data_IF_532349914361
#
_entry.id   IF_532349914361
#
_cell.length_a   1.000
_cell.length_b   1.000
_cell.length_c   1.000
_cell.angle_alpha   90.00
_cell.angle_beta   90.00
_cell.angle_gamma   90.00
#
_symmetry.space_group_name_H-M   'P 1'
#
loop_
_entity.id
_entity.type
_entity.pdbx_description
1 polymer ?
#
# COMPACT_ATOMS: atom_id res chain seq x y z
N UNK A 1 -4.50 -25.11 -5.38
CA UNK A 1 -5.26 -25.86 -4.65
C UNK A 1 -6.59 -26.16 -5.16
N UNK A 2 -7.02 -27.57 -5.12
CA UNK A 2 -8.21 -27.96 -5.94
C UNK A 2 -9.12 -28.41 -4.75
N UNK A 3 -10.20 -28.33 -4.67
CA UNK A 3 -11.48 -29.44 -4.08
C UNK A 3 -12.57 -29.61 -4.80
N UNK A 4 -12.75 -30.76 -4.98
CA UNK A 4 -14.18 -30.86 -5.77
C UNK A 4 -14.93 -31.68 -5.13
N UNK A 5 -16.29 -31.27 -4.80
CA UNK A 5 -17.35 -31.71 -3.95
C UNK A 5 -19.09 -32.81 -4.38
N UNK A 6 -18.76 -33.48 -4.14
CA UNK A 6 -20.11 -34.19 -4.11
C UNK A 6 -21.05 -33.73 -3.06
N UNK A 7 -21.97 -33.11 -3.29
CA UNK A 7 -23.66 -32.76 -2.27
C UNK A 7 -23.14 -31.76 -1.34
N UNK A 8 -22.19 -31.17 -1.52
CA UNK A 8 -22.03 -29.67 -0.62
C UNK A 8 -21.23 -30.24 0.47
N UNK A 9 -20.44 -31.21 0.49
CA UNK A 9 -19.46 -31.11 2.05
C UNK A 9 -18.10 -30.85 1.83
N UNK A 10 -18.44 -29.30 2.53
CA UNK A 10 -17.08 -29.06 2.24
C UNK A 10 -16.76 -27.99 3.60
N UNK A 11 -17.99 -28.48 4.55
CA UNK A 11 -18.09 -27.73 6.11
C UNK A 11 -16.57 -28.28 6.76
N UNK A 12 -15.95 -29.08 6.82
CA UNK A 12 -14.92 -29.27 7.50
C UNK A 12 -13.86 -29.42 6.92
N UNK A 13 -13.55 -28.82 5.52
CA UNK A 13 -12.73 -28.81 4.94
C UNK A 13 -11.59 -27.91 5.47
N UNK A 14 -10.37 -27.61 5.70
CA UNK A 14 -9.66 -26.86 5.44
C UNK A 14 -8.81 -26.09 4.29
N UNK A 15 -8.42 -24.89 4.11
CA UNK A 15 -7.62 -24.20 3.19
C UNK A 15 -6.11 -24.96 3.18
N UNK A 16 -5.72 -25.65 2.82
CA UNK A 16 -4.41 -26.14 2.94
C UNK A 16 -3.24 -25.02 3.17
N UNK A 17 -2.63 -25.00 4.33
CA UNK A 17 -1.86 -24.00 4.56
C UNK A 17 -2.22 -22.77 5.62
N UNK A 18 -3.87 -22.58 5.68
CA UNK A 18 -4.22 -22.29 6.94
C UNK A 18 -5.28 -22.75 7.53
N UNK A 19 -4.93 -22.44 8.89
CA UNK A 19 -6.96 -23.13 9.23
C UNK A 19 -7.50 -22.33 9.51
N UNK A 20 -8.42 -22.31 8.22
CA UNK A 20 -9.46 -21.56 7.74
C UNK A 20 -10.85 -22.60 7.09
N UNK A 21 -11.94 -22.83 7.74
CA UNK A 21 -12.51 -23.78 6.80
C UNK A 21 -13.17 -23.49 5.74
N UNK A 22 -13.31 -23.47 5.15
CA UNK A 22 -14.00 -23.68 3.52
C UNK A 22 -15.66 -23.01 3.89
N UNK A 23 -16.28 -23.76 5.02
CA UNK A 23 -17.49 -23.07 4.91
C UNK A 23 -17.87 -21.66 5.43
N UNK A 24 -16.34 -21.10 6.39
CA UNK A 24 -16.69 -20.03 6.74
C UNK A 24 -16.67 -19.15 5.22
N UNK A 25 -16.09 -19.32 4.36
CA UNK A 25 -15.56 -18.64 3.20
C UNK A 25 -17.25 -18.44 2.37
N UNK A 26 -17.92 -19.70 2.08
CA UNK A 26 -19.20 -19.79 1.63
C UNK A 26 -20.09 -18.90 2.55
N UNK A 27 -20.18 -19.31 3.91
CA UNK A 27 -21.15 -18.48 4.98
C UNK A 27 -20.89 -16.60 4.59
N UNK A 28 -19.60 -16.22 4.39
CA UNK A 28 -19.10 -15.10 4.48
C UNK A 28 -19.92 -14.58 3.24
N UNK A 29 -19.70 -14.98 2.29
CA UNK A 29 -19.67 -14.48 0.52
C UNK A 29 -21.26 -14.51 0.72
N UNK A 30 -22.27 -16.06 1.36
CA UNK A 30 -23.57 -15.79 1.08
C UNK A 30 -24.21 -14.86 1.95
N UNK A 31 -24.08 -14.54 3.40
CA UNK A 31 -24.35 -13.52 3.81
C UNK A 31 -23.93 -11.59 3.42
N UNK A 32 -23.05 -11.35 2.85
CA UNK A 32 -22.25 -10.29 2.73
C UNK A 32 -21.89 -10.39 1.47
N UNK A 33 -22.14 -10.92 0.24
CA UNK A 33 -22.62 -10.61 -1.05
C UNK A 33 -23.44 -10.85 -1.95
N UNK A 34 -24.41 -10.08 -2.09
CA UNK A 34 -25.48 -10.20 -2.92
C UNK A 34 -25.41 -10.32 -4.32
N UNK A 35 -24.14 -10.38 -5.12
CA UNK A 35 -24.01 -10.79 -6.39
C UNK A 35 -23.53 -11.74 -6.51
N UNK A 36 -22.75 -12.85 -5.28
CA UNK A 36 -22.92 -14.18 -4.51
C UNK A 36 -23.91 -14.62 -5.09
N UNK A 37 -25.11 -14.64 -4.01
CA UNK A 37 -25.86 -15.25 -4.00
C UNK A 37 -27.06 -15.20 -5.15
N UNK A 38 -27.00 -14.44 -5.76
CA UNK A 38 -27.67 -13.94 -7.36
C UNK A 38 -26.98 -14.91 -8.19
N UNK A 39 -25.40 -14.84 -8.30
CA UNK A 39 -24.85 -15.79 -9.07
C UNK A 39 -25.12 -17.52 -8.88
N UNK A 40 -24.91 -17.87 -7.92
CA UNK A 40 -25.23 -18.95 -7.50
C UNK A 40 -26.37 -19.60 -7.72
N UNK A 41 -28.01 -18.39 -7.37
CA UNK A 41 -28.57 -19.11 -7.29
C UNK A 41 -29.09 -20.39 -6.63
N UNK A 42 -29.55 -21.57 -7.44
CA UNK A 42 -30.38 -22.96 -6.58
C UNK A 42 -29.07 -23.68 -6.77
N UNK A 43 -28.28 -23.52 -7.92
CA UNK A 43 -26.74 -24.61 -7.76
C UNK A 43 -26.17 -24.82 -6.74
N UNK A 44 -25.51 -25.44 -6.66
CA UNK A 44 -24.72 -26.09 -5.98
C UNK A 44 -22.75 -25.86 -5.90
N UNK A 45 -21.83 -25.78 -5.25
CA UNK A 45 -20.72 -25.65 -5.32
C UNK A 45 -19.74 -27.11 -5.68
N UNK A 46 -19.90 -26.82 -6.98
CA UNK A 46 -18.85 -28.25 -7.40
C UNK A 46 -17.56 -28.56 -7.02
N UNK A 47 -17.06 -27.22 -7.30
CA UNK A 47 -15.40 -26.50 -7.24
C UNK A 47 -14.68 -25.45 -6.53
N UNK A 48 -13.92 -25.75 -5.69
CA UNK A 48 -13.12 -24.68 -5.44
C UNK A 48 -11.83 -24.36 -5.30
N UNK A 49 -11.04 -23.78 -6.27
CA UNK A 49 -9.47 -23.46 -6.53
C UNK A 49 -9.08 -22.61 -5.64
N UNK A 50 -8.28 -22.80 -5.11
CA UNK A 50 -7.02 -21.89 -4.78
C UNK A 50 -5.52 -21.42 -5.50
N UNK A 51 -5.67 -20.31 -5.94
CA UNK A 51 -4.58 -19.81 -6.91
C UNK A 51 -3.43 -19.02 -5.92
N UNK A 52 -2.25 -19.36 -5.03
CA UNK A 52 -1.98 -18.51 -4.24
C UNK A 52 -1.40 -17.25 -5.52
N UNK A 53 -1.38 -16.06 -5.56
CA UNK A 53 -0.66 -15.14 -6.22
C UNK A 53 -0.17 -14.27 -5.62
N UNK A 54 0.14 -14.62 -4.70
CA UNK A 54 1.33 -14.07 -4.08
C UNK A 54 2.63 -13.86 -4.59
N UNK A 55 3.33 -15.14 -5.32
CA UNK A 55 4.05 -15.04 -6.38
C UNK A 55 5.47 -14.87 -5.61
N UNK A 56 5.32 -15.70 -4.64
CA UNK A 56 6.77 -15.30 -3.96
C UNK A 56 7.17 -13.75 -3.53
N UNK A 57 6.18 -13.33 -3.37
CA UNK A 57 6.30 -11.31 -3.38
C UNK A 57 5.33 -11.18 -1.98
N UNK A 58 4.68 -11.99 -1.65
CA UNK A 58 3.70 -11.35 -0.42
C UNK A 58 4.72 -11.29 0.78
N UNK A 59 4.38 -9.37 0.73
CA UNK A 59 5.34 -8.95 2.05
C UNK A 59 4.92 -8.81 3.11
N UNK A 60 4.20 -9.97 3.59
CA UNK A 60 3.29 -10.30 4.58
C UNK A 60 2.33 -11.27 4.63
N UNK A 61 1.76 -11.63 3.69
CA UNK A 61 0.81 -12.57 3.65
C UNK A 61 0.64 -13.54 2.23
N UNK A 62 0.22 -14.45 2.62
CA UNK A 62 -0.68 -15.50 1.46
C UNK A 62 -1.86 -14.98 0.83
N UNK A 63 -1.70 -14.33 -0.30
CA UNK A 63 -2.87 -13.91 -1.31
C UNK A 63 -3.40 -15.13 -2.46
N UNK A 64 -4.58 -15.79 -2.30
CA UNK A 64 -4.90 -16.59 -3.37
C UNK A 64 -5.95 -15.98 -3.56
N UNK A 65 -6.28 -15.82 -4.79
CA UNK A 65 -7.28 -16.20 -5.97
C UNK A 65 -8.28 -17.28 -5.44
N UNK A 66 -9.31 -16.83 -5.06
CA UNK A 66 -10.29 -18.12 -5.02
C UNK A 66 -11.62 -18.03 -5.57
N UNK A 67 -11.11 -19.29 -6.94
CA UNK A 67 -12.60 -19.10 -8.00
C UNK A 67 -13.14 -20.10 -8.05
N UNK A 68 -14.78 -19.86 -7.32
CA UNK A 68 -15.67 -20.68 -6.85
C UNK A 68 -16.55 -21.11 -8.54
N UNK A 69 -16.89 -22.62 -8.70
CA UNK A 69 -17.24 -23.02 -9.93
C UNK A 69 -18.41 -23.71 -9.20
N UNK A 70 -19.90 -23.86 -10.08
CA UNK A 70 -20.57 -24.39 -9.85
C UNK A 70 -21.24 -25.97 -10.21
N UNK A 71 -22.20 -26.65 -10.64
CA UNK A 71 -22.86 -27.82 -10.56
C UNK A 71 -23.43 -27.43 -11.97
N UNK A 72 -24.09 -26.19 -11.95
CA UNK A 72 -24.21 -25.66 -13.62
C UNK A 72 -23.61 -25.14 -14.25
N UNK A 73 -22.78 -25.94 -15.58
CA UNK A 73 -22.15 -25.19 -16.06
C UNK A 73 -22.26 -23.84 -17.02
N UNK A 74 -23.59 -23.51 -16.95
CA UNK A 74 -24.18 -22.29 -17.33
C UNK A 74 -23.18 -21.16 -16.26
N UNK A 75 -23.18 -21.36 -15.40
CA UNK A 75 -22.96 -20.42 -14.25
C UNK A 75 -21.40 -19.88 -14.65
N UNK A 76 -21.20 -18.61 -14.49
CA UNK A 76 -19.85 -18.28 -14.69
C UNK A 76 -19.33 -18.60 -13.28
N UNK A 77 -17.97 -18.89 -13.36
CA UNK A 77 -17.11 -18.75 -11.83
C UNK A 77 -16.99 -17.76 -11.12
N UNK A 78 -16.99 -17.69 -9.89
CA UNK A 78 -17.22 -16.29 -8.52
C UNK A 78 -16.03 -16.06 -8.35
N UNK A 79 -15.09 -15.34 -8.73
CA UNK A 79 -13.87 -14.74 -7.84
C UNK A 79 -13.59 -13.82 -7.01
N UNK A 80 -13.43 -14.39 -5.91
CA UNK A 80 -13.07 -13.63 -4.19
C UNK A 80 -11.13 -13.41 -4.15
N UNK A 81 -10.33 -12.62 -3.16
CA UNK A 81 -9.45 -12.75 -2.35
C UNK A 81 -9.61 -13.46 -1.37
N UNK A 82 -8.43 -14.00 -0.98
CA UNK A 82 -8.34 -14.53 0.59
C UNK A 82 -7.02 -14.36 0.88
N UNK A 83 -6.75 -12.89 1.60
CA UNK A 83 -5.89 -12.88 2.15
C UNK A 83 -5.41 -13.71 3.64
N UNK A 84 -3.96 -14.13 4.04
CA UNK A 84 -4.06 -14.67 5.01
C UNK A 84 -2.81 -14.36 5.58
N UNK A 85 -2.37 -13.46 6.66
CA UNK A 85 -1.17 -13.09 6.96
C UNK A 85 -0.09 -13.74 7.43
N UNK A 86 0.83 -13.52 7.30
CA UNK A 86 1.96 -14.09 7.86
C UNK A 86 3.59 -13.87 8.00
N UNK A 87 4.23 -14.70 8.92
CA UNK A 87 5.40 -14.57 9.27
C UNK A 87 7.00 -14.81 8.50
N UNK A 88 6.26 -15.65 7.36
CA UNK A 88 7.23 -16.34 6.50
C UNK A 88 8.39 -15.87 5.92
N UNK A 89 7.46 -14.62 4.83
CA UNK A 89 8.18 -13.85 4.07
C UNK A 89 9.08 -12.39 4.73
N UNK A 90 8.28 -11.79 5.82
CA UNK A 90 9.21 -10.99 6.92
C UNK A 90 10.65 -11.51 7.03
N UNK A 91 10.01 -12.67 7.72
CA UNK A 91 11.65 -13.68 7.63
C UNK A 91 12.50 -13.95 6.56
N UNK A 92 12.01 -13.46 5.27
CA UNK A 92 13.37 -13.23 5.02
C UNK A 92 14.18 -12.22 4.40
N UNK A 93 13.04 -11.42 4.05
CA UNK A 93 13.16 -9.66 4.15
C UNK A 93 14.49 -9.28 5.14
N UNK A 94 14.31 -9.78 5.98
CA UNK A 94 15.19 -9.39 7.53
C UNK A 94 16.05 -10.72 8.15
N UNK A 95 16.46 -11.53 6.97
CA UNK A 95 17.13 -12.88 8.20
C UNK A 95 18.37 -12.22 7.74
N UNK A 96 18.95 -11.19 7.55
CA UNK A 96 20.28 -10.29 8.25
C UNK A 96 20.15 -9.23 9.02
N UNK A 97 19.52 -8.71 9.49
CA UNK A 97 19.15 -8.24 10.68
C UNK A 97 19.17 -8.34 12.12
N UNK A 98 19.68 -7.78 12.73
CA UNK A 98 19.73 -8.20 14.55
C UNK A 98 18.59 -8.31 15.15
N UNK A 99 17.40 -7.66 14.14
CA UNK A 99 16.34 -7.38 15.09
C UNK A 99 15.10 -7.89 13.90
N UNK A 100 15.73 -9.53 13.75
CA UNK A 100 14.60 -10.01 13.45
C UNK A 100 13.29 -10.54 14.42
N UNK A 101 13.83 -10.56 15.53
CA UNK A 101 12.78 -10.38 16.97
C UNK A 101 11.39 -9.45 17.28
N UNK A 102 11.90 -8.67 16.02
CA UNK A 102 10.83 -7.43 15.91
C UNK A 102 9.61 -7.21 15.74
N UNK A 103 9.71 -8.32 14.14
CA UNK A 103 9.06 -8.82 13.05
C UNK A 103 8.05 -10.17 13.61
N UNK A 104 7.93 -10.37 14.73
CA UNK A 104 7.20 -11.50 15.40
C UNK A 104 5.97 -11.53 15.08
N UNK A 105 5.02 -12.39 15.92
CA UNK A 105 3.44 -12.78 15.45
C UNK A 105 3.02 -11.48 16.29
N UNK A 106 3.18 -11.09 17.16
CA UNK A 106 2.30 -10.07 17.74
C UNK A 106 2.60 -8.64 16.83
N UNK A 107 3.82 -8.58 15.68
CA UNK A 107 3.82 -7.39 14.94
C UNK A 107 2.86 -7.74 13.96
N UNK A 108 2.43 -9.13 13.22
CA UNK A 108 1.85 -9.47 12.15
C UNK A 108 0.61 -9.19 12.87
N UNK A 109 -0.05 -9.57 14.09
CA UNK A 109 -1.35 -9.27 14.99
C UNK A 109 -1.42 -7.93 14.74
N UNK A 110 -0.59 -6.82 14.72
CA UNK A 110 -0.97 -5.74 15.17
C UNK A 110 -1.77 -5.66 14.27
N UNK A 111 -0.69 -5.35 13.05
CA UNK A 111 -0.83 -4.88 11.37
C UNK A 111 -2.20 -5.42 11.04
N UNK A 112 -2.61 -6.90 10.71
CA UNK A 112 -3.50 -7.51 10.57
C UNK A 112 -5.16 -7.22 11.28
N UNK A 113 -5.00 -6.62 12.66
CA UNK A 113 -6.02 -6.20 13.29
C UNK A 113 -5.97 -4.72 12.82
N UNK A 114 -5.73 -4.17 12.46
CA UNK A 114 -5.52 -2.91 12.09
C UNK A 114 -6.55 -2.74 10.53
N UNK A 115 -5.77 -3.84 9.67
CA UNK A 115 -6.34 -4.05 8.85
C UNK A 115 -8.13 -4.06 8.50
N UNK A 116 -8.34 -5.23 9.42
CA UNK A 116 -9.47 -5.81 10.46
C UNK A 116 -10.25 -4.28 10.40
N UNK A 117 -9.83 -3.30 11.57
CA UNK A 117 -10.12 -2.19 11.80
C UNK A 117 -10.57 -1.38 10.38
N UNK A 118 -9.82 -1.03 9.78
CA UNK A 118 -10.32 -0.42 8.31
C UNK A 118 -11.45 -0.97 7.81
N UNK A 119 -11.67 -2.55 7.12
CA UNK A 119 -12.59 -2.85 6.78
C UNK A 119 -13.57 -3.19 7.50
N UNK A 120 -13.41 -3.23 8.80
CA UNK A 120 -14.85 -3.66 9.49
C UNK A 120 -15.62 -1.98 9.93
N UNK A 121 -15.18 -0.95 10.23
CA UNK A 121 -15.24 -0.20 10.79
C UNK A 121 -14.97 1.53 9.16
N UNK A 122 -13.73 1.60 9.11
CA UNK A 122 -13.43 2.73 8.78
C UNK A 122 -14.10 3.06 7.30
N UNK A 123 -14.07 1.71 6.46
CA UNK A 123 -14.22 1.89 5.00
C UNK A 123 -15.57 2.34 4.85
N UNK A 124 -16.11 1.50 5.98
CA UNK A 124 -18.19 1.82 5.95
C UNK A 124 -18.18 3.26 5.95
N UNK A 125 -17.54 4.08 6.37
CA UNK A 125 -17.97 5.43 7.00
C UNK A 125 -17.58 6.32 6.39
N UNK A 126 -16.28 6.10 5.51
CA UNK A 126 -16.05 7.06 4.30
C UNK A 126 -16.44 7.30 3.32
N UNK A 127 -17.67 8.10 2.46
CA UNK A 127 -17.90 8.08 1.43
C UNK A 127 -16.84 8.11 0.49
N UNK A 128 -17.62 7.23 -1.01
CA UNK A 128 -16.66 7.42 -2.02
C UNK A 128 -15.46 6.59 -1.99
N UNK A 129 -14.83 6.30 -1.31
CA UNK A 129 -13.39 5.69 -0.78
C UNK A 129 -13.39 4.58 -2.14
N UNK A 130 -12.70 4.49 -2.79
CA UNK A 130 -12.21 3.37 -3.42
C UNK A 130 -11.40 2.36 -2.73
N UNK A 131 -11.75 1.41 -2.06
CA UNK A 131 -11.57 0.11 -1.18
C UNK A 131 -12.26 -1.06 -1.81
N UNK A 132 -11.70 -2.32 -2.33
CA UNK A 132 -12.13 -3.89 -2.30
C UNK A 132 -13.58 -3.84 -1.51
N UNK A 133 -14.93 -4.24 -1.35
CA UNK A 133 -15.56 -4.81 -0.87
C UNK A 133 -14.86 -6.10 -0.07
N UNK A 134 -15.13 -5.90 1.13
CA UNK A 134 -15.01 -6.89 2.25
C UNK A 134 -16.21 -7.65 2.61
N UNK A 135 -16.01 -9.17 2.52
CA UNK A 135 -17.00 -9.90 2.60
C UNK A 135 -16.97 -11.05 4.25
N UNK A 136 -15.81 -10.90 4.54
CA UNK A 136 -15.26 -11.40 5.95
C UNK A 136 -14.25 -10.97 6.48
N UNK A 137 -14.05 -11.37 7.81
CA UNK A 137 -12.74 -11.27 8.47
C UNK A 137 -12.42 -12.29 9.76
N UNK A 138 -11.68 -12.35 9.78
CA UNK A 138 -11.35 -13.12 11.33
C UNK A 138 -9.78 -12.74 11.42
N UNK A 139 -10.02 -12.61 13.55
CA UNK A 139 -8.91 -12.13 13.88
C UNK A 139 -7.46 -13.37 14.11
N UNK A 140 -6.74 -12.93 14.18
CA UNK A 140 -5.30 -13.92 14.58
C UNK A 140 -5.54 -14.58 16.14
N UNK A 141 -5.73 -16.10 16.29
CA UNK A 141 -5.77 -16.04 17.42
C UNK A 141 -4.74 -18.13 17.41
N UNK A 142 -3.77 -17.17 18.26
CA UNK A 142 -2.26 -18.02 18.34
C UNK A 142 -2.84 -19.52 18.51
N UNK A 143 -1.99 -20.32 17.90
CA UNK A 143 -2.05 -21.69 17.47
C UNK A 143 -3.36 -22.38 17.32
N UNK A 144 -4.55 -21.88 17.22
CA UNK A 144 -5.76 -22.38 17.33
C UNK A 144 -6.63 -21.33 15.51
N UNK A 145 -6.56 -20.33 15.21
CA UNK A 145 -7.00 -19.69 13.93
C UNK A 145 -6.18 -18.82 13.35
N UNK A 146 -5.88 -18.93 12.14
CA UNK A 146 -4.96 -18.18 11.26
C UNK A 146 -6.06 -16.80 11.47
N UNK A 147 -5.32 -15.25 10.85
CA UNK A 147 -6.33 -14.21 10.66
C UNK A 147 -6.75 -14.28 9.42
N UNK A 148 -7.64 -13.47 9.05
CA UNK A 148 -8.27 -13.55 7.22
C UNK A 148 -8.72 -12.48 6.71
N UNK A 149 -8.40 -11.66 5.91
CA UNK A 149 -9.69 -11.02 5.56
C UNK A 149 -9.86 -11.72 3.89
N UNK A 150 -11.72 -11.79 3.71
CA UNK A 150 -12.43 -12.15 2.14
C UNK A 150 -12.73 -11.28 1.57
N UNK A 151 -12.21 -10.41 0.14
CA UNK A 151 -12.41 -9.40 -0.43
C UNK A 151 -12.33 -9.32 -1.30
N UNK A 152 -13.07 -8.18 -2.32
CA UNK A 152 -13.28 -8.66 -4.15
C UNK A 152 -12.00 -8.73 -4.46
N UNK A 153 -12.32 -9.76 -5.94
CA UNK A 153 -11.40 -9.14 -6.90
C UNK A 153 -11.34 -8.44 -7.65
N UNK A 154 -10.17 -7.64 -7.67
CA UNK A 154 -10.35 -6.36 -8.73
C UNK A 154 -9.58 -6.46 -9.69
N UNK A 155 -8.97 -7.26 -10.09
CA UNK A 155 -7.75 -7.52 -11.46
C UNK A 155 -8.99 -8.17 -12.28
N UNK A 156 -9.99 -8.14 -12.47
CA UNK A 156 -10.88 -8.15 -13.58
C UNK A 156 -11.06 -7.47 -14.64
N UNK A 157 -11.05 -6.17 -13.65
CA UNK A 157 -11.20 -4.67 -14.39
C UNK A 157 -10.13 -3.83 -14.19
N UNK A 158 -9.14 -4.35 -13.63
CA UNK A 158 -7.92 -3.71 -13.26
C UNK A 158 -6.43 -4.20 -12.94
N UNK A 159 -5.58 -3.17 -12.58
CA UNK A 159 -4.04 -3.58 -12.03
C UNK A 159 -3.74 -2.73 -11.41
N UNK A 160 -2.22 -3.19 -11.49
CA UNK A 160 -1.23 -2.54 -10.74
C UNK A 160 0.18 -2.12 -11.65
N UNK A 161 -0.11 -0.44 -12.02
CA UNK A 161 0.94 -0.19 -12.82
C UNK A 161 2.38 -0.88 -12.45
N UNK A 162 3.16 -0.99 -13.34
CA UNK A 162 4.63 -1.78 -13.33
C UNK A 162 5.54 -0.54 -12.18
N UNK A 163 6.44 -0.73 -11.47
CA UNK A 163 7.29 0.43 -10.67
C UNK A 163 8.24 0.75 -12.00
N UNK A 164 8.36 0.34 -12.85
CA UNK A 164 8.96 1.06 -13.97
C UNK A 164 8.60 1.87 -14.65
N UNK A 165 7.28 2.15 -14.31
CA UNK A 165 6.20 2.77 -15.26
C UNK A 165 5.65 3.95 -14.11
N UNK A 166 6.15 4.88 -14.36
CA UNK A 166 6.06 6.13 -13.61
C UNK A 166 4.43 6.52 -13.81
N UNK A 167 4.01 7.19 -13.17
CA UNK A 167 2.64 7.97 -13.32
C UNK A 167 2.18 8.92 -13.88
N UNK A 168 0.93 9.41 -14.86
CA UNK A 168 1.52 10.73 -15.17
C UNK A 168 0.61 11.64 -14.28
N UNK A 169 0.26 12.84 -14.02
CA UNK A 169 -0.75 13.74 -13.45
C UNK A 169 -1.68 13.89 -13.34
N UNK A 170 -2.40 12.59 -13.97
CA UNK A 170 -4.02 12.61 -13.88
C UNK A 170 -3.80 11.51 -13.24
N UNK A 171 -3.04 9.96 -13.20
CA UNK A 171 -3.32 9.06 -12.39
C UNK A 171 -2.77 9.75 -11.16
N UNK A 172 -1.78 10.10 -10.48
CA UNK A 172 -1.60 11.06 -9.56
C UNK A 172 -2.76 11.67 -8.09
N UNK A 173 -3.41 12.31 -9.62
CA UNK A 173 -4.64 13.17 -9.01
C UNK A 173 -5.38 12.62 -8.58
N UNK A 174 -6.09 10.83 -9.59
CA UNK A 174 -6.71 9.98 -8.89
C UNK A 174 -6.77 9.32 -7.40
N UNK A 175 -5.44 9.38 -7.17
CA UNK A 175 -5.19 8.52 -6.09
C UNK A 175 -4.86 9.59 -4.78
N UNK A 176 -4.53 10.86 -5.70
CA UNK A 176 -5.10 12.20 -4.44
C UNK A 176 -6.46 12.42 -4.47
N UNK A 177 -7.29 12.19 -5.04
CA UNK A 177 -8.63 12.09 -4.67
C UNK A 177 -9.28 11.20 -3.70
N UNK A 178 -8.31 9.65 -3.62
CA UNK A 178 -8.93 9.01 -2.95
C UNK A 178 -8.22 9.53 -1.16
N UNK A 179 -6.81 10.36 -1.29
CA UNK A 179 -6.32 10.84 0.01
C UNK A 179 -7.59 12.10 0.19
N UNK A 180 -7.79 12.87 -0.23
CA UNK A 180 -8.38 13.58 0.14
C UNK A 180 -9.85 12.73 0.61
N UNK A 181 -10.57 11.50 0.58
CA UNK A 181 -11.37 11.42 0.86
C UNK A 181 -11.06 10.86 2.29
N UNK A 182 -9.75 10.25 2.58
CA UNK A 182 -9.37 10.10 3.83
C UNK A 182 -9.73 11.24 4.86
N UNK A 183 -8.55 12.54 4.21
CA UNK A 183 -8.32 13.66 5.39
C UNK A 183 -9.80 14.21 5.49
N UNK A 184 -10.62 14.44 4.79
CA UNK A 184 -11.45 15.01 4.82
C UNK A 184 -12.55 14.71 6.29
N UNK A 185 -12.23 12.93 5.95
CA UNK A 185 -13.08 12.35 7.03
C UNK A 185 -12.24 12.54 8.41
N UNK A 186 -11.22 12.45 8.04
CA UNK A 186 -10.12 12.96 9.48
C UNK A 186 -10.69 13.91 10.42
N UNK A 187 -10.64 15.24 9.57
CA UNK A 187 -11.28 16.44 9.70
C UNK A 187 -12.36 16.70 10.53
N UNK A 188 -13.46 15.34 10.15
CA UNK A 188 -14.82 15.55 10.45
C UNK A 188 -15.14 14.48 11.02
N UNK A 189 -16.05 13.56 10.56
CA UNK A 189 -16.42 12.09 11.24
C UNK A 189 -15.38 11.54 11.91
N UNK A 190 -13.53 11.68 11.33
CA UNK A 190 -12.70 10.78 11.68
C UNK A 190 -12.37 11.22 12.99
N UNK A 191 -12.68 11.86 13.73
CA UNK A 191 -11.71 12.69 15.43
C UNK A 191 -11.46 11.74 16.10
N UNK A 192 -12.58 10.51 16.32
CA UNK A 192 -12.25 9.61 17.39
C UNK A 192 -11.51 8.41 16.83
N UNK A 193 -11.71 8.04 15.42
CA UNK A 193 -11.27 6.83 14.86
C UNK A 193 -9.91 6.83 14.25
N UNK A 194 -9.10 8.23 14.49
CA UNK A 194 -7.60 8.03 13.69
C UNK A 194 -6.73 7.70 15.33
N UNK A 195 -7.38 8.03 16.54
CA UNK A 195 -6.80 7.78 17.63
C UNK A 195 -6.23 6.44 17.93
N UNK A 196 -7.07 5.18 17.37
CA UNK A 196 -7.07 3.99 16.97
C UNK A 196 -5.84 3.35 16.33
N UNK A 197 -5.89 3.96 15.02
CA UNK A 197 -4.87 3.63 14.69
C UNK A 197 -3.28 4.45 14.78
N UNK A 198 -2.96 4.99 15.72
CA UNK A 198 -1.68 5.34 16.39
C UNK A 198 -0.69 4.00 16.20
N UNK A 199 0.53 5.25 15.32
CA UNK A 199 2.04 4.08 15.56
C UNK A 199 2.33 3.23 16.41
N UNK A 200 2.78 1.95 16.29
CA UNK A 200 3.07 1.29 17.14
C UNK A 200 4.73 0.77 16.69
N UNK A 201 5.61 1.38 17.82
CA UNK A 201 7.28 1.34 17.95
C UNK A 201 7.76 2.35 16.95
N UNK A 202 9.27 3.01 17.74
CA UNK A 202 9.97 3.37 16.82
C UNK A 202 11.11 2.78 16.31
N UNK A 203 11.34 1.56 16.28
CA UNK A 203 12.36 1.23 15.74
C UNK A 203 12.27 0.86 14.68
N UNK A 204 11.04 1.11 14.04
CA UNK A 204 10.81 0.85 12.88
C UNK A 204 11.74 1.60 10.93
N UNK A 205 12.08 2.76 11.85
CA UNK A 205 12.95 3.80 10.73
C UNK A 205 14.57 2.91 10.66
N UNK A 206 14.74 2.62 11.68
CA UNK A 206 16.40 1.80 11.78
C UNK A 206 16.03 0.59 11.20
N UNK A 207 15.14 -0.42 10.65
CA UNK A 207 14.93 -1.02 9.81
C UNK A 207 14.98 -0.68 8.43
N UNK A 208 14.24 0.56 8.28
CA UNK A 208 14.24 1.07 6.52
C UNK A 208 16.08 1.50 6.58
N UNK A 209 16.40 2.02 7.73
CA UNK A 209 17.69 2.44 7.52
C UNK A 209 18.86 1.95 6.86
N UNK A 210 18.30 0.07 7.67
CA UNK A 210 19.50 -0.63 7.11
C UNK A 210 19.32 -0.79 5.85
N UNK A 211 17.82 -1.04 5.28
CA UNK A 211 17.43 -1.41 3.71
C UNK A 211 17.78 -0.66 2.74
N UNK A 212 17.88 0.70 2.98
CA UNK A 212 18.39 2.03 2.15
C UNK A 212 19.65 1.89 2.14
N UNK A 213 20.59 1.68 2.96
CA UNK A 213 22.12 1.33 2.83
C UNK A 213 22.37 0.22 2.02
N UNK A 214 21.99 -1.10 2.50
CA UNK A 214 22.13 -2.14 1.30
C UNK A 214 21.59 -1.70 0.01
N UNK A 215 20.29 -0.95 -0.37
CA UNK A 215 20.08 -0.91 -1.71
C UNK A 215 20.47 0.29 -2.27
N UNK A 216 21.39 0.98 -1.45
CA UNK A 216 22.01 2.37 -1.96
C UNK A 216 23.30 1.32 -2.71
N UNK A 217 24.35 -0.02 -2.20
CA UNK A 217 25.28 -0.19 -2.09
C UNK A 217 24.53 -1.25 -4.14
N UNK A 218 23.58 -1.68 -4.19
CA UNK A 218 22.63 -2.20 -5.48
C UNK A 218 22.76 -1.05 -6.84
N UNK A 219 22.23 0.31 -6.44
CA UNK A 219 21.98 1.24 -7.03
C UNK A 219 23.95 1.14 -7.86
N UNK A 220 24.43 1.79 -6.64
CA UNK A 220 25.74 2.84 -7.16
C UNK A 220 26.47 1.33 -8.06
N UNK A 221 26.27 0.18 -8.57
CA UNK A 221 26.46 -0.68 -9.55
C UNK A 221 25.82 -0.05 -11.07
N UNK A 222 24.84 0.39 -10.98
CA UNK A 222 23.61 0.72 -12.00
C UNK A 222 23.82 1.90 -11.94
N UNK A 223 23.83 2.96 -11.36
CA UNK A 223 23.89 4.38 -11.53
C UNK A 223 24.91 4.96 -12.40
N UNK A 224 25.10 5.80 -13.43
CA UNK A 224 25.92 6.78 -14.12
C UNK A 224 26.66 7.18 -13.51
N UNK A 225 28.16 7.18 -13.25
CA UNK A 225 29.27 7.76 -12.41
C UNK A 225 29.18 8.85 -12.57
N UNK A 226 28.91 9.75 -12.94
CA UNK A 226 28.29 11.63 -13.27
C UNK A 226 27.54 11.87 -12.32
N UNK A 227 26.31 10.94 -12.32
CA UNK A 227 25.06 11.13 -12.09
C UNK A 227 25.49 10.78 -9.82
N UNK A 228 26.13 9.86 -10.28
CA UNK A 228 26.57 8.97 -8.51
C UNK A 228 27.26 10.48 -7.53
N UNK A 229 28.25 11.06 -8.58
CA UNK A 229 29.26 12.00 -8.06
C UNK A 229 28.73 13.35 -7.37
N UNK A 230 27.21 13.34 -8.30
CA UNK A 230 26.74 14.50 -7.55
C UNK A 230 25.58 14.54 -6.75
N UNK A 231 25.54 13.03 -6.27
CA UNK A 231 24.57 12.98 -5.33
C UNK A 231 24.89 12.10 -4.04
N UNK A 232 26.29 11.76 -4.01
CA UNK A 232 26.88 10.81 -3.37
C UNK A 232 27.15 11.24 -1.40
N UNK A 233 27.30 12.68 -1.72
CA UNK A 233 27.60 13.16 -0.02
C UNK A 233 26.27 13.41 0.16
N UNK A 234 25.23 14.16 -0.45
CA UNK A 234 23.50 14.32 -0.18
C UNK A 234 23.34 13.21 -0.24
N UNK A 235 23.43 11.94 -0.14
CA UNK A 235 22.95 10.86 0.65
C UNK A 235 23.22 10.47 1.36
N UNK A 236 24.44 10.72 1.77
CA UNK A 236 25.53 10.36 2.61
C UNK A 236 25.13 11.51 4.14
N UNK A 237 24.42 12.66 3.91
CA UNK A 237 24.40 13.45 4.80
C UNK A 237 22.61 12.97 4.96
N UNK A 238 21.56 12.32 4.13
CA UNK A 238 20.35 12.03 4.44
C UNK A 238 20.44 11.36 5.27
N UNK A 239 20.87 10.09 4.83
CA UNK A 239 21.04 8.83 5.70
C UNK A 239 21.80 8.59 6.81
N UNK A 240 22.22 9.77 7.04
CA UNK A 240 23.39 9.83 8.73
C UNK A 240 22.08 10.47 9.28
N UNK A 241 20.90 11.51 8.90
CA UNK A 241 20.23 12.40 9.78
C UNK A 241 18.97 11.21 9.37
N UNK A 242 18.56 9.97 8.68
CA UNK A 242 17.20 9.87 8.21
C UNK A 242 16.37 9.21 9.30
N UNK A 243 17.28 8.86 10.91
CA UNK A 243 16.34 8.43 11.88
C UNK A 243 15.12 9.38 12.51
N UNK A 244 16.37 10.28 12.98
CA UNK A 244 16.41 11.28 13.24
C UNK A 244 15.06 12.60 12.36
N UNK A 245 15.01 12.53 11.64
CA UNK A 245 13.92 13.32 10.58
C UNK A 245 13.10 12.82 10.41
N UNK A 246 12.77 11.22 9.81
CA UNK A 246 11.59 10.48 10.39
C UNK A 246 10.68 9.94 11.70
N UNK A 247 11.54 10.73 12.97
CA UNK A 247 10.71 10.54 13.58
C UNK A 247 10.29 11.88 14.16
N UNK A 248 10.91 13.21 14.28
CA UNK A 248 9.86 14.16 14.40
C UNK A 248 9.16 14.78 13.32
N UNK A 249 8.89 14.04 12.56
CA UNK A 249 7.30 14.03 11.27
C UNK A 249 5.98 14.45 12.71
N UNK A 250 6.55 13.46 13.76
CA UNK A 250 5.02 13.81 14.77
C UNK A 250 5.43 14.59 15.99
N UNK A 251 6.16 15.62 15.87
CA UNK A 251 5.60 16.60 16.97
C UNK A 251 5.42 17.53 16.75
N UNK A 252 3.90 17.47 16.36
CA UNK A 252 3.20 18.53 16.32
C UNK A 252 1.77 17.67 16.45
N UNK A 253 0.97 18.94 17.07
CA UNK A 253 -0.57 18.25 17.51
C UNK A 253 -1.43 17.44 17.27
N UNK A 254 -1.81 16.93 17.98
CA UNK A 254 -2.53 15.90 17.60
C UNK A 254 -3.88 16.45 16.89
N UNK A 255 -4.16 17.75 17.04
CA UNK A 255 -5.19 18.33 15.71
C UNK A 255 -4.79 18.57 14.59
N UNK A 256 -3.78 17.84 14.02
CA UNK A 256 -3.08 18.29 12.63
C UNK A 256 -3.02 16.67 12.13
N UNK A 257 -2.89 15.97 12.74
CA UNK A 257 -2.93 14.46 12.12
C UNK A 257 -4.30 14.41 11.43
N UNK A 258 -4.23 13.08 10.18
CA UNK A 258 -5.06 12.58 9.41
C UNK A 258 -4.93 11.29 9.59
N UNK A 259 -5.93 10.18 9.23
CA UNK A 259 -5.87 9.15 8.50
C UNK A 259 -5.06 9.06 7.71
N UNK A 260 -4.03 7.77 7.08
CA UNK A 260 -2.88 7.75 5.96
C UNK A 260 -3.34 5.83 5.93
N UNK A 261 -3.42 5.82 4.75
CA UNK A 261 -2.64 4.46 4.22
C UNK A 261 -1.48 3.88 4.48
N UNK A 262 -0.68 4.80 5.00
CA UNK A 262 0.40 4.70 5.10
C UNK A 262 1.54 3.87 4.37
N UNK A 263 0.98 3.41 2.84
CA UNK A 263 1.75 2.50 2.06
C UNK A 263 1.57 2.67 0.62
N UNK A 264 1.29 3.87 0.07
CA UNK A 264 0.88 4.43 -0.91
C UNK A 264 2.12 4.07 -1.94
N UNK A 265 2.41 2.70 -2.73
CA UNK A 265 3.15 2.52 -3.57
C UNK A 265 2.68 1.88 -4.81
N UNK A 266 3.26 1.47 -5.88
CA UNK A 266 2.43 1.08 -7.37
C UNK A 266 1.50 -0.23 -6.74
N UNK A 267 2.15 -0.94 -6.07
CA UNK A 267 1.41 -2.67 -5.93
C UNK A 267 0.14 -2.21 -5.42
N UNK A 268 -0.09 -1.58 -4.22
CA UNK A 268 -1.12 -1.23 -3.63
C UNK A 268 -2.37 -0.07 -4.09
N UNK A 269 -2.47 0.13 -5.69
CA UNK A 269 -3.01 1.21 -6.41
C UNK A 269 -3.21 0.60 -7.59
N UNK A 270 -4.89 0.06 -7.63
CA UNK A 270 -5.47 -0.69 -8.72
C UNK A 270 -6.14 0.36 -9.46
N UNK A 271 -5.37 0.27 -10.92
CA UNK A 271 -6.18 1.04 -11.99
C UNK A 271 -7.15 0.74 -12.72
N UNK A 272 -8.20 1.45 -12.93
CA UNK A 272 -9.07 1.03 -13.90
C UNK A 272 -8.04 0.26 -15.56
N UNK A 273 -8.67 -0.90 -16.45
CA UNK A 273 -7.74 -0.83 -17.58
C UNK A 273 -9.27 -0.62 -18.56
N UNK A 274 -9.09 -0.42 -19.85
CA UNK A 274 -10.30 -0.16 -20.96
C UNK A 274 -9.78 -1.53 -21.65
N UNK A 275 -10.85 -1.75 -23.03
CA UNK A 275 -11.07 -2.85 -23.45
C UNK A 275 -9.97 -3.65 -24.18
N UNK A 276 -8.91 -2.90 -24.03
CA UNK A 276 -7.39 -3.04 -24.95
C UNK A 276 -5.95 -3.76 -23.87
N UNK A 277 -6.86 -3.40 -22.40
CA UNK A 277 -6.27 -3.85 -21.45
C UNK A 277 -4.98 -2.57 -20.53
N UNK A 278 -5.14 -1.36 -21.09
CA UNK A 278 -4.09 -0.38 -21.05
C UNK A 278 -5.07 0.60 -19.99
N UNK A 279 -4.14 1.06 -18.91
CA UNK A 279 -4.36 1.37 -17.63
C UNK A 279 -5.01 2.91 -18.47
N UNK A 280 -5.77 2.87 -17.67
CA UNK A 280 -6.55 4.46 -17.45
C UNK A 280 -6.36 5.52 -16.60
N UNK A 281 -6.46 6.60 -16.13
CA UNK A 281 -6.87 7.51 -15.04
C UNK A 281 -7.25 7.26 -13.89
N UNK A 282 -8.23 6.17 -14.06
CA UNK A 282 -9.17 5.96 -12.96
C UNK A 282 -8.64 4.95 -11.95
N UNK A 283 -9.30 4.76 -10.80
CA UNK A 283 -8.86 3.83 -9.82
C UNK A 283 -10.30 3.01 -9.81
N UNK A 284 -9.71 1.36 -9.92
CA UNK A 284 -10.58 0.36 -9.54
C UNK A 284 -10.61 0.31 -7.80
N UNK A 285 -9.09 0.67 -7.07
CA UNK A 285 -9.26 0.74 -5.82
C UNK A 285 -8.10 0.63 -5.25
N UNK A 286 -7.51 0.82 -4.18
CA UNK A 286 -6.73 1.25 -3.18
C UNK A 286 -7.08 0.02 -1.98
N UNK A 287 -5.30 -0.82 -2.07
CA UNK A 287 -5.66 -2.54 -1.22
C UNK A 287 -4.61 -2.60 -0.23
N UNK A 288 -4.48 -3.16 0.44
CA UNK A 288 -3.42 -3.49 1.54
C UNK A 288 -3.38 -2.00 2.73
N UNK A 289 -4.35 -2.60 3.47
CA UNK A 289 -4.64 -1.53 4.75
C UNK A 289 -3.88 -1.67 5.84
N UNK A 290 -3.05 -2.52 5.83
CA UNK A 290 -1.98 -3.35 7.22
C UNK A 290 -1.55 -2.14 8.06
N UNK A 291 -1.03 -0.93 6.91
CA UNK A 291 -0.34 0.02 7.32
C UNK A 291 -0.79 1.40 7.71
N UNK A 292 -2.28 1.21 7.87
CA UNK A 292 -3.44 2.45 8.32
C UNK A 292 -2.87 2.90 9.75
N UNK A 293 -2.74 4.28 9.49
CA UNK A 293 -2.20 4.67 10.22
C UNK A 293 -2.70 6.61 10.84
N UNK A 294 -2.58 6.96 11.81
CA UNK A 294 -2.92 8.37 12.23
C UNK A 294 -1.43 8.91 11.90
N UNK A 295 -1.43 9.99 11.23
CA UNK A 295 0.01 10.22 10.31
C UNK A 295 -0.22 11.81 10.30
N UNK A 296 0.81 12.57 9.66
CA UNK A 296 0.51 14.26 9.08
C UNK A 296 0.02 14.42 8.11
N UNK A 297 -0.44 15.26 7.74
CA UNK A 297 -1.02 15.47 6.54
C UNK A 297 -0.45 15.71 5.39
N UNK A 298 1.19 15.69 5.40
CA UNK A 298 2.16 15.28 4.12
C UNK A 298 2.19 14.28 3.87
N UNK A 299 1.92 12.99 4.93
CA UNK A 299 2.04 11.99 4.77
C UNK A 299 2.24 11.26 3.47
N UNK A 300 0.96 10.78 3.41
CA UNK A 300 0.53 9.75 1.62
C UNK A 300 0.91 10.89 0.74
N UNK A 301 0.74 12.09 0.62
CA UNK A 301 1.06 12.94 -0.42
C UNK A 301 2.30 12.54 -0.92
N UNK A 302 2.80 13.08 0.16
CA UNK A 302 4.80 12.48 -0.34
C UNK A 302 5.07 11.58 -0.60
N UNK A 303 4.29 10.58 0.09
CA UNK A 303 4.24 8.88 -0.28
C UNK A 303 4.09 8.50 -1.53
N UNK A 304 2.97 9.18 -2.52
CA UNK A 304 2.74 8.82 -3.67
C UNK A 304 3.18 9.28 -4.48
N UNK A 305 3.69 10.80 -4.42
CA UNK A 305 4.25 11.85 -5.03
C UNK A 305 5.77 11.67 -5.45
N UNK A 306 6.16 10.77 -4.20
CA UNK A 306 7.83 11.02 -4.58
C UNK A 306 8.24 9.48 -4.86
N UNK A 307 7.49 8.31 -4.27
CA UNK A 307 7.30 7.21 -4.88
C UNK A 307 6.82 6.79 -6.45
N UNK A 308 6.00 7.41 -6.75
CA UNK A 308 5.62 6.98 -8.26
C UNK A 308 5.73 7.91 -9.42
N UNK A 309 6.03 9.12 -9.38
CA UNK A 309 6.23 9.80 -10.26
C UNK A 309 7.71 10.36 -10.25
N UNK A 310 7.52 11.07 -11.88
CA UNK A 310 8.69 11.35 -12.59
C UNK A 310 9.00 12.90 -11.90
N UNK A 311 10.19 13.19 -11.24
CA UNK A 311 10.13 14.83 -11.18
C UNK A 311 9.67 15.75 -11.95
N UNK A 312 9.52 15.51 -13.29
CA UNK A 312 8.02 16.58 -14.14
C UNK A 312 7.10 16.59 -13.50
N UNK A 313 6.55 15.43 -13.44
CA UNK A 313 5.07 15.17 -13.07
C UNK A 313 5.11 15.46 -11.31
N UNK A 314 5.90 15.66 -10.77
CA UNK A 314 6.22 16.38 -8.92
C UNK A 314 5.87 17.27 -8.91
N UNK A 315 6.86 18.39 -9.79
CA UNK A 315 6.69 19.49 -9.65
C UNK A 315 5.86 20.06 -10.63
N UNK A 316 5.00 19.35 -11.53
CA UNK A 316 3.62 19.97 -11.75
C UNK A 316 2.67 19.75 -10.56
N UNK A 317 3.04 18.87 -10.04
CA UNK A 317 1.45 18.32 -9.03
C UNK A 317 1.75 19.57 -7.66
N UNK A 318 2.83 19.49 -7.15
CA UNK A 318 3.38 20.35 -6.00
C UNK A 318 3.26 21.78 -6.37
N UNK A 319 3.25 22.47 -7.64
CA UNK A 319 3.11 23.84 -8.30
C UNK A 319 1.76 23.92 -8.49
N UNK A 320 1.41 23.75 -9.19
CA UNK A 320 -0.21 23.67 -9.86
C UNK A 320 -1.61 22.94 -9.12
N UNK A 321 -1.18 21.98 -8.75
CA UNK A 321 -2.30 20.77 -8.29
C UNK A 321 -2.34 20.70 -6.21
N UNK A 322 -1.33 21.28 -5.72
CA UNK A 322 -1.48 21.37 -4.33
C UNK A 322 -2.25 22.53 -3.15
N UNK A 323 -1.70 23.72 -4.07
CA UNK A 323 -2.88 24.79 -3.42
C UNK A 323 -4.44 24.68 -3.90
N UNK A 324 -4.64 23.68 -5.32
CA UNK A 324 -6.05 23.85 -5.24
C UNK A 324 -6.45 22.58 -4.38
N UNK A 325 -6.11 21.35 -4.26
CA UNK A 325 -6.38 20.37 -3.46
C UNK A 325 -6.52 20.90 -2.02
N UNK A 326 -5.39 21.70 -1.45
CA UNK A 326 -5.68 22.07 0.06
C UNK A 326 -6.44 22.87 -0.01
N UNK A 327 -7.05 24.05 -0.84
CA UNK A 327 -8.27 25.30 -0.53
C UNK A 327 -9.39 24.51 -0.76
N UNK A 328 -10.07 23.66 -1.49
CA UNK A 328 -10.61 22.28 -1.24
C UNK A 328 -11.12 21.66 -0.54
N UNK A 329 -9.88 21.08 0.11
CA UNK A 329 -9.83 20.34 1.52
C UNK A 329 -10.19 21.40 2.60
N UNK A 330 -10.02 22.86 3.04
CA UNK A 330 -9.83 23.55 4.08
C UNK A 330 -11.84 23.62 3.61
N UNK A 331 -11.93 24.17 2.54
CA UNK A 331 -13.32 24.30 2.23
C UNK A 331 -14.48 22.96 2.60
N UNK A 332 -14.17 22.34 1.90
CA UNK A 332 -14.91 20.87 2.24
C UNK A 332 -15.87 20.65 3.83
N UNK A 333 -14.33 20.91 4.56
CA UNK A 333 -14.21 20.31 5.72
C UNK A 333 -15.00 21.87 6.44
N UNK A 334 -15.05 23.19 6.40
CA UNK A 334 -15.57 23.93 6.86
C UNK A 334 -17.29 24.03 6.80
N UNK A 335 -17.63 23.38 5.23
CA UNK A 335 -18.58 23.13 4.58
C UNK A 335 -19.57 22.50 5.43
N UNK A 336 -18.68 21.28 6.24
CA UNK A 336 -19.60 20.61 7.21
C UNK A 336 -18.99 20.85 8.33
N UNK A 337 -19.19 21.91 8.68
CA UNK A 337 -18.99 23.11 9.75
C UNK A 337 -18.50 22.68 10.85
N UNK A 338 -17.14 22.52 10.60
CA UNK A 338 -15.94 21.75 10.83
C UNK A 338 -14.87 22.67 11.09
N UNK A 339 -14.03 22.79 12.00
CA UNK A 339 -12.79 23.55 12.47
C UNK A 339 -11.53 23.06 11.28
N UNK A 340 -10.55 23.60 10.66
CA UNK A 340 -9.73 23.38 10.07
C UNK A 340 -8.38 24.10 10.32
N UNK A 341 -7.28 23.43 11.54
CA UNK A 341 -6.87 24.18 11.91
C UNK A 341 -5.01 24.06 10.94
N UNK A 342 -5.16 24.00 9.65
CA UNK A 342 -4.44 24.00 9.22
C UNK A 342 -4.18 25.43 8.20
N UNK A 343 -3.04 26.33 8.52
CA UNK A 343 -2.37 26.69 7.02
C UNK A 343 -2.00 25.91 5.74
N UNK A 344 -1.87 26.44 4.69
CA UNK A 344 -1.11 26.33 3.33
C UNK A 344 0.16 25.97 3.90
N UNK A 345 0.84 27.40 4.66
CA UNK A 345 2.37 27.21 4.68
C UNK A 345 2.57 25.54 5.52
N UNK A 346 1.85 25.30 6.64
CA UNK A 346 1.94 24.08 7.73
C UNK A 346 1.95 22.78 6.48
N UNK A 347 0.70 22.80 5.88
CA UNK A 347 0.27 22.11 5.02
C UNK A 347 1.75 21.92 4.03
N UNK A 348 1.86 22.64 3.61
CA UNK A 348 3.48 22.50 2.10
C UNK A 348 4.80 22.00 3.29
N UNK A 349 4.86 22.86 4.69
CA UNK A 349 6.20 21.97 5.47
C UNK A 349 6.07 20.87 5.55
N UNK A 350 4.71 20.42 5.89
CA UNK A 350 4.86 19.02 6.37
C UNK A 350 4.54 18.21 5.01
N UNK A 351 4.13 17.94 3.99
CA UNK A 351 4.64 17.42 2.61
C UNK A 351 6.16 17.24 2.38
N UNK A 352 6.46 18.61 2.87
CA UNK A 352 7.93 18.67 2.16
C UNK A 352 9.14 17.94 3.00
N UNK A 353 8.55 18.16 4.31
CA UNK A 353 9.24 16.89 5.75
C UNK A 353 9.09 15.34 5.42
N UNK A 354 7.70 15.54 5.14
CA UNK A 354 7.41 14.16 4.63
C UNK A 354 8.06 13.28 3.40
N UNK A 355 8.59 14.43 2.32
CA UNK A 355 9.41 13.77 1.38
C UNK A 355 10.52 13.59 1.61
N UNK A 356 10.98 14.07 2.08
CA UNK A 356 12.89 14.08 2.66
C UNK A 356 12.94 12.33 3.02
N UNK A 357 11.98 12.05 3.89
CA UNK A 357 11.88 10.49 4.49
C UNK A 357 11.51 9.39 2.97
N UNK A 358 10.57 10.14 2.51
CA UNK A 358 10.10 8.99 1.01
C UNK A 358 11.67 9.22 0.00
N UNK A 359 11.94 10.53 0.28
CA UNK A 359 13.20 10.14 -1.01
C UNK A 359 14.39 9.43 -0.64
N UNK A 360 14.67 8.92 0.44
CA UNK A 360 15.03 7.68 0.52
C UNK A 360 14.47 6.46 0.75
N UNK A 361 13.10 6.48 0.99
CA UNK A 361 12.54 5.06 0.50
C UNK A 361 12.38 4.71 -0.54
N UNK A 362 12.21 5.38 -1.45
CA UNK A 362 12.38 4.52 -2.74
C UNK A 362 13.33 3.65 -3.06
N UNK A 363 14.97 3.50 -2.83
CA UNK A 363 15.73 3.20 -2.63
C UNK A 363 15.54 1.58 -2.67
N UNK A 364 14.21 1.53 -1.17
CA UNK A 364 13.71 0.17 -0.65
C UNK A 364 12.71 -0.68 -1.50
N UNK A 365 12.19 -0.05 -2.25
CA UNK A 365 11.35 -0.39 -2.87
C UNK A 365 12.05 -0.73 -4.60
N UNK A 366 12.96 0.62 -4.75
CA UNK A 366 13.57 -0.37 -6.21
C UNK A 366 14.26 -1.43 -5.34
N UNK A 367 15.47 -1.77 -4.60
CA UNK A 367 15.90 -3.08 -3.97
C UNK A 367 15.18 -4.40 -4.39
N UNK A 368 13.80 -4.04 -4.01
CA UNK A 368 12.80 -4.87 -3.62
C UNK A 368 12.29 -5.31 -5.18
N UNK A 369 12.16 -4.27 -5.98
CA UNK A 369 12.05 -4.80 -7.50
C UNK A 369 13.03 -4.88 -8.21
N UNK A 370 14.47 -4.67 -7.77
CA UNK A 370 15.70 -5.42 -8.85
C UNK A 370 15.55 -7.07 -8.03
N UNK A 371 15.50 -7.13 -6.93
CA UNK A 371 15.57 -8.29 -6.49
C UNK A 371 14.61 -9.09 -6.80
N UNK A 372 13.33 -9.06 -7.71
CA UNK A 372 12.38 -9.74 -8.29
C UNK A 372 12.66 -9.80 -9.94
N UNK A 373 13.76 -9.64 -10.50
CA UNK A 373 14.40 -9.51 -12.01
C UNK A 373 15.24 -10.53 -12.04
N UNK A 374 15.15 -11.35 -13.19
CA UNK A 374 15.54 -12.91 -13.25
C UNK A 374 17.48 -12.61 -14.19
N UNK A 375 18.26 -12.87 -13.80
CA UNK A 375 19.78 -12.70 -13.97
C UNK A 375 20.10 -12.82 -16.01
N UNK A 376 18.93 -13.38 -16.55
CA UNK A 376 19.07 -13.16 -18.15
C UNK A 376 18.32 -12.21 -18.25
N UNK A 377 16.99 -11.62 -17.55
CA UNK A 377 16.20 -10.61 -17.90
C UNK A 377 16.87 -8.98 -17.68
N UNK A 378 17.93 -9.31 -16.57
CA UNK A 378 18.52 -7.74 -16.37
C UNK A 378 19.82 -7.81 -17.32
N UNK A 379 19.77 -8.76 -17.98
CA UNK A 379 21.27 -8.48 -19.05
C UNK A 379 20.47 -7.80 -20.68
N UNK A 380 19.05 -7.27 -20.37
CA UNK A 380 18.55 -6.97 -21.79
C UNK A 380 19.09 -5.80 -22.07
N UNK A 381 18.76 -5.48 -23.15
CA UNK A 381 18.57 -3.61 -23.83
C UNK A 381 17.07 -2.64 -22.83
N UNK A 382 16.39 -3.91 -23.16
CA UNK A 382 15.03 -3.07 -22.26
C UNK A 382 15.55 -2.85 -20.71
N UNK A 383 16.17 -3.58 -20.16
CA UNK A 383 16.31 -3.55 -18.63
C UNK A 383 17.65 -2.34 -18.26
N UNK A 384 18.37 -2.12 -18.93
CA UNK A 384 19.17 -1.35 -19.54
C UNK A 384 18.79 0.03 -18.91
N UNK A 385 17.53 0.49 -20.09
CA UNK A 385 17.02 1.72 -20.23
C UNK A 385 16.42 1.67 -18.97
N UNK A 386 15.23 0.86 -18.82
CA UNK A 386 14.32 0.60 -17.18
C UNK A 386 15.45 1.28 -16.28
N UNK A 387 16.42 0.26 -15.67
CA UNK A 387 17.49 0.99 -14.45
C UNK A 387 17.97 2.13 -14.69
N UNK A 388 18.42 2.50 -15.91
CA UNK A 388 18.29 4.35 -15.95
C UNK A 388 17.04 5.42 -15.70
N UNK A 389 16.39 4.73 -16.56
CA UNK A 389 14.94 6.03 -15.92
C UNK A 389 14.46 5.95 -14.47
N UNK A 390 14.67 4.39 -13.85
CA UNK A 390 14.64 4.63 -12.29
C UNK A 390 15.98 4.94 -11.48
N UNK A 391 16.70 5.01 -11.54
CA UNK A 391 18.34 5.77 -11.70
C UNK A 391 18.02 7.14 -11.48
N UNK A 392 17.27 7.82 -12.69
CA UNK A 392 17.28 9.22 -12.61
C UNK A 392 16.48 9.76 -11.89
N UNK A 393 15.04 8.71 -11.33
CA UNK A 393 14.37 9.16 -10.19
C UNK A 393 15.01 9.15 -9.01
N UNK A 394 15.52 7.94 -8.46
CA UNK A 394 16.43 7.93 -6.99
C UNK A 394 17.06 9.41 -7.32
N UNK A 395 17.99 9.95 -8.28
CA UNK A 395 19.60 10.74 -8.17
C UNK A 395 17.96 11.96 -7.93
N UNK A 396 17.07 12.34 -8.84
CA UNK A 396 16.28 13.30 -8.23
C UNK A 396 15.77 13.85 -6.84
N UNK A 397 15.52 12.28 -6.10
CA UNK A 397 14.39 12.71 -5.30
C UNK A 397 15.56 12.35 -4.11
N UNK A 398 17.11 12.46 -4.64
CA UNK A 398 17.84 12.44 -3.51
C UNK A 398 18.10 13.86 -3.52
N UNK A 399 18.01 14.52 -4.63
CA UNK A 399 18.44 15.94 -4.87
C UNK A 399 17.44 16.89 -3.85
N UNK A 400 16.42 16.94 -4.38
CA UNK A 400 15.16 17.21 -3.97
C UNK A 400 15.04 16.83 -2.18
N UNK A 401 14.96 16.19 -1.84
CA UNK A 401 15.09 15.87 -0.47
C UNK A 401 16.18 16.32 0.45
N UNK A 402 17.74 16.64 -0.22
CA UNK A 402 18.36 17.46 0.76
C UNK A 402 18.36 18.93 0.24
N UNK A 403 18.00 18.94 -0.26
CA UNK A 403 17.23 20.76 -0.34
C UNK A 403 16.45 21.09 0.34
N UNK A 404 15.48 19.99 0.40
CA UNK A 404 14.06 20.43 1.46
C UNK A 404 14.43 20.59 3.11
N UNK A 405 15.51 19.18 3.39
CA UNK A 405 16.12 18.65 4.26
C UNK A 405 16.85 20.70 5.12
N UNK A 406 18.05 20.78 3.84
CA UNK A 406 18.39 22.34 4.23
C UNK A 406 17.65 23.04 4.32
N UNK A 407 16.35 23.58 3.53
CA UNK A 407 15.67 24.80 4.14
C UNK A 407 14.74 24.43 4.86
N UNK A 408 14.87 23.19 5.44
CA UNK A 408 14.02 22.71 6.89
C UNK A 408 14.64 23.31 8.55
N UNK A 409 15.92 23.42 7.89
CA UNK A 409 17.18 23.26 9.06
C UNK A 409 17.60 22.26 9.42
N UNK A 410 17.42 20.80 8.98
CA UNK A 410 17.00 19.56 9.43
C UNK A 410 18.75 18.51 9.16
N UNK A 411 19.49 19.15 8.79
CA UNK A 411 20.73 18.56 8.23
C UNK A 411 22.29 19.91 8.22
#
# INVERSE_FOLDING_TARGET
MEFVFTNGDYRDVLVNGANIKINWIVVSLTKNCEQFVLRKGSSNILKINFNDISDGKGFGSYVYKVTITFDNDNIKPYDVILKVPTTIFLGKLFAHSDKKNLLDINFIKSIHSKELSFYNELSRKIKNLKAPKCYGTLEIIPNEQDGVVLMEFLSQRGGCIPFDSPYNVYQAQSVLDEIFHLQKFSFTKGKELKSKFKIIGNDIHNIFRDLIIKNWLILKKIIPQFMLGEIEYKYETLIANYVKISSSVHEDDDNKCVISHGDLWTNNIIFEMDSKGRFTNDLSGIIDWQAVQEDVIGSDIARLIVNNCVPEVRRELETNYLPIYFEKLQKDVLDEGESFPITYEYFKRSYDHCSIRESLKLLTIFGLYVGQVSDEESKSPIWEAKYLAIASRIYFNIKDGFERAKTLNLI
#
